data_IF_100608208154
#
_entry.id   IF_100608208154
#
_cell.length_a   1.000
_cell.length_b   1.000
_cell.length_c   1.000
_cell.angle_alpha   90.00
_cell.angle_beta   90.00
_cell.angle_gamma   90.00
#
_symmetry.space_group_name_H-M   'P 1'
#
loop_
_entity.id
_entity.type
_entity.pdbx_description
1 polymer ?
#
# COMPACT_ATOMS: atom_id res chain seq x y z
N UNK A 1 -24.77 -28.30 -28.48
CA UNK A 1 -23.23 -27.65 -29.61
C UNK A 1 -23.58 -26.63 -30.18
N UNK A 2 -22.52 -25.05 -29.59
CA UNK A 2 -21.27 -25.45 -29.39
C UNK A 2 -20.73 -24.21 -29.06
N UNK A 3 -20.78 -24.36 -27.22
CA UNK A 3 -20.19 -23.05 -26.70
C UNK A 3 -19.04 -23.39 -27.38
N UNK A 4 -18.40 -22.18 -28.34
CA UNK A 4 -17.10 -22.00 -28.87
C UNK A 4 -16.28 -21.34 -27.25
N UNK A 5 -15.29 -22.13 -26.80
CA UNK A 5 -14.39 -21.74 -26.01
C UNK A 5 -13.44 -20.89 -26.37
N UNK A 6 -13.79 -19.52 -26.04
CA UNK A 6 -13.22 -18.65 -26.16
C UNK A 6 -11.43 -18.53 -25.74
N UNK A 7 -10.71 -18.71 -27.05
CA UNK A 7 -9.35 -19.21 -26.26
C UNK A 7 -8.74 -17.86 -25.78
N UNK A 8 -8.59 -18.05 -24.61
CA UNK A 8 -7.98 -17.85 -23.39
C UNK A 8 -6.70 -17.34 -23.61
N UNK A 9 -6.57 -15.45 -24.23
CA UNK A 9 -5.67 -14.98 -24.90
C UNK A 9 -4.51 -14.95 -23.73
N UNK A 10 -2.92 -14.97 -23.14
CA UNK A 10 -2.43 -15.06 -22.16
C UNK A 10 -2.29 -13.35 -21.89
N UNK A 11 -2.71 -12.42 -22.59
CA UNK A 11 -2.99 -11.24 -21.87
C UNK A 11 -4.50 -11.33 -20.85
N UNK A 12 -5.50 -11.52 -21.28
CA UNK A 12 -6.96 -11.82 -20.73
C UNK A 12 -6.74 -12.41 -19.00
N UNK A 13 -5.72 -13.82 -19.49
CA UNK A 13 -5.29 -14.55 -17.64
C UNK A 13 -4.33 -13.46 -16.81
N UNK A 14 -3.53 -12.61 -17.83
CA UNK A 14 -2.49 -11.69 -17.10
C UNK A 14 -3.42 -10.59 -16.62
N UNK A 15 -4.32 -9.76 -17.13
CA UNK A 15 -5.31 -8.97 -16.83
C UNK A 15 -6.51 -9.15 -15.66
N UNK A 16 -6.79 -10.43 -15.73
CA UNK A 16 -7.09 -11.40 -14.60
C UNK A 16 -6.59 -11.43 -13.44
N UNK A 17 -5.67 -11.92 -13.34
CA UNK A 17 -4.68 -11.81 -12.44
C UNK A 17 -4.24 -10.39 -11.40
N UNK A 18 -3.74 -9.28 -12.22
CA UNK A 18 -3.84 -8.17 -12.19
C UNK A 18 -4.81 -7.73 -11.32
N UNK A 19 -6.28 -8.12 -12.05
CA UNK A 19 -7.44 -7.56 -11.05
C UNK A 19 -8.04 -8.20 -9.91
N UNK A 20 -7.51 -9.42 -9.69
CA UNK A 20 -7.86 -10.32 -8.68
C UNK A 20 -7.11 -9.86 -7.22
N UNK A 21 -5.79 -8.89 -7.91
CA UNK A 21 -4.68 -8.41 -6.76
C UNK A 21 -5.06 -7.05 -6.18
N UNK A 22 -5.46 -5.95 -6.98
CA UNK A 22 -5.60 -4.41 -7.36
C UNK A 22 -6.95 -4.41 -6.75
N UNK A 23 -8.16 -5.18 -7.35
CA UNK A 23 -9.81 -5.14 -6.43
C UNK A 23 -9.65 -4.99 -5.02
N UNK A 24 -8.79 -6.29 -3.87
CA UNK A 24 -9.40 -6.20 -2.56
C UNK A 24 -8.44 -5.04 -2.05
N UNK A 25 -7.05 -5.09 -2.33
CA UNK A 25 -5.95 -3.94 -2.37
C UNK A 25 -6.71 -2.30 -2.22
N UNK A 26 -7.34 -1.89 -3.28
CA UNK A 26 -8.28 -1.19 -3.15
C UNK A 26 -9.78 -1.18 -2.43
N UNK A 27 -10.24 -2.06 -2.21
CA UNK A 27 -11.40 -2.29 -1.34
C UNK A 27 -10.89 -2.19 -0.29
N UNK A 28 -9.50 -2.84 0.17
CA UNK A 28 -8.79 -2.21 1.49
C UNK A 28 -8.58 -0.73 2.27
N UNK A 29 -7.86 -0.08 1.03
CA UNK A 29 -7.99 1.02 1.07
C UNK A 29 -8.72 2.30 1.28
N UNK A 30 -10.29 1.73 0.41
CA UNK A 30 -11.30 2.40 1.07
C UNK A 30 -11.99 2.14 1.81
N UNK A 31 -12.39 0.70 2.48
CA UNK A 31 -12.57 0.63 3.75
C UNK A 31 -11.69 1.57 5.06
N UNK A 32 -10.15 1.55 4.67
CA UNK A 32 -9.48 2.56 6.01
C UNK A 32 -9.75 3.90 5.60
N UNK A 33 -9.73 4.04 4.46
CA UNK A 33 -9.82 5.84 4.31
C UNK A 33 -11.74 6.31 4.92
N UNK A 34 -12.36 5.73 4.81
CA UNK A 34 -13.82 5.54 5.02
C UNK A 34 -13.86 5.30 6.35
N UNK A 35 -13.26 4.36 7.31
CA UNK A 35 -13.17 4.49 8.48
C UNK A 35 -12.51 5.69 9.69
N UNK A 36 -11.21 5.69 8.60
CA UNK A 36 -10.44 7.05 9.20
C UNK A 36 -11.48 8.77 9.01
N UNK A 37 -12.29 8.61 7.89
CA UNK A 37 -13.30 9.68 8.03
C UNK A 37 -14.67 9.35 9.01
N UNK A 38 -15.03 8.25 9.53
CA UNK A 38 -15.92 8.34 10.65
C UNK A 38 -15.73 8.34 11.78
N UNK A 39 -14.39 7.61 12.13
CA UNK A 39 -13.90 7.65 13.29
C UNK A 39 -12.42 8.19 13.69
N UNK A 40 -12.52 10.05 13.46
CA UNK A 40 -11.64 10.84 14.09
C UNK A 40 -10.62 10.51 14.72
N UNK A 41 -11.14 9.78 15.65
CA UNK A 41 -10.33 9.95 17.24
C UNK A 41 -10.24 8.39 17.08
N UNK A 42 -10.14 7.77 16.41
CA UNK A 42 -9.30 6.06 16.12
C UNK A 42 -8.60 6.47 14.81
N UNK A 43 -7.20 5.19 15.37
CA UNK A 43 -6.13 4.88 14.20
C UNK A 43 -6.69 4.17 13.18
N UNK A 44 -6.61 4.50 11.89
CA UNK A 44 -7.00 3.65 10.73
C UNK A 44 -6.03 2.30 11.04
N UNK A 45 -6.71 0.41 11.27
CA UNK A 45 -6.24 -0.33 11.65
C UNK A 45 -6.27 -1.19 10.30
N UNK A 46 -6.06 -2.15 9.88
CA UNK A 46 -6.22 -3.34 9.30
C UNK A 46 -6.42 -4.73 9.69
N UNK A 47 -7.31 -5.53 10.20
CA UNK A 47 -6.99 -7.03 11.10
C UNK A 47 -6.56 -6.65 12.46
N UNK A 48 -6.95 -5.41 13.12
CA UNK A 48 -6.82 -5.30 14.63
C UNK A 48 -4.80 -4.69 15.20
N UNK A 49 -4.41 -4.72 13.95
CA UNK A 49 -2.72 -4.19 13.94
C UNK A 49 -3.26 -2.51 13.05
N UNK A 50 -2.77 -1.39 14.01
CA UNK A 50 -2.74 -0.05 13.88
C UNK A 50 -1.03 0.36 13.47
N UNK A 51 -0.87 0.65 12.20
CA UNK A 51 0.47 1.37 11.90
C UNK A 51 0.40 2.35 12.24
N UNK A 52 1.69 2.69 12.70
CA UNK A 52 2.51 4.21 13.27
C UNK A 52 3.66 4.71 13.09
N UNK A 53 3.53 5.74 12.49
CA UNK A 53 4.77 6.66 11.83
C UNK A 53 5.68 7.31 12.87
N UNK A 54 6.73 7.08 13.46
CA UNK A 54 6.88 8.13 15.10
C UNK A 54 8.23 9.08 14.57
N UNK A 55 7.26 10.44 15.12
CA UNK A 55 7.49 11.29 14.52
C UNK A 55 8.59 12.12 15.56
N UNK A 56 8.77 11.76 16.64
CA UNK A 56 9.64 12.56 17.83
C UNK A 56 10.68 11.45 18.43
N UNK A 57 11.99 11.63 19.04
CA UNK A 57 12.55 10.87 19.63
C UNK A 57 12.44 10.72 21.19
N UNK A 58 11.29 11.26 21.66
CA UNK A 58 10.59 10.98 22.82
C UNK A 58 10.86 9.27 23.68
N UNK A 59 10.87 8.31 22.39
CA UNK A 59 10.84 6.92 23.26
C UNK A 59 12.45 6.52 22.47
N UNK A 60 13.40 7.18 22.34
CA UNK A 60 14.67 6.89 22.22
C UNK A 60 15.03 6.23 23.65
N UNK A 61 16.24 4.92 23.39
CA UNK A 61 16.66 4.03 21.96
C UNK A 61 15.67 3.41 21.72
N UNK A 62 14.67 3.06 22.62
CA UNK A 62 13.86 1.75 22.42
C UNK A 62 12.70 1.95 21.40
N UNK A 63 13.10 3.24 20.59
CA UNK A 63 11.89 3.24 19.49
C UNK A 63 12.15 4.84 19.03
N UNK A 64 12.86 4.03 17.68
CA UNK A 64 13.91 6.02 16.99
C UNK A 64 13.08 6.46 16.23
N UNK A 65 13.34 7.88 15.93
CA UNK A 65 12.60 9.10 15.21
C UNK A 65 12.68 7.96 13.80
N UNK A 66 11.64 7.72 12.89
CA UNK A 66 11.07 7.71 11.81
C UNK A 66 10.93 6.44 11.26
N UNK A 67 10.70 5.41 12.65
CA UNK A 67 10.51 4.14 12.32
C UNK A 67 9.15 4.22 12.32
N UNK A 68 8.47 2.75 11.13
CA UNK A 68 7.46 2.34 11.68
C UNK A 68 7.21 1.35 12.58
N UNK A 69 6.09 1.97 13.84
CA UNK A 69 6.12 0.77 14.35
C UNK A 69 4.62 0.09 14.61
N UNK A 70 4.04 -0.61 15.13
CA UNK A 70 2.54 -1.59 14.71
C UNK A 70 2.01 -1.52 16.23
N UNK A 71 0.94 -1.50 16.07
CA UNK A 71 0.23 -1.37 17.52
C UNK A 71 -0.63 -2.45 17.62
N UNK A 72 -1.11 -3.09 18.52
CA UNK A 72 -2.63 -4.19 18.50
C UNK A 72 -3.07 -3.56 19.34
N UNK A 73 -4.28 -3.62 18.94
CA UNK A 73 -5.40 -3.65 19.96
C UNK A 73 -5.47 -3.90 21.25
N UNK A 74 -6.11 -3.87 22.15
CA UNK A 74 -5.13 -4.32 23.67
C UNK A 74 -6.84 -3.95 24.21
N UNK A 75 -7.00 -4.74 25.62
CA UNK A 75 -7.99 -4.11 26.85
C UNK A 75 -7.24 -2.90 27.35
N UNK A 76 -7.78 -2.00 27.57
CA UNK A 76 -6.99 -1.07 28.19
C UNK A 76 -6.93 -1.40 30.05
N UNK A 77 -7.85 -2.00 30.04
CA UNK A 77 -8.29 -2.52 31.78
C UNK A 77 -6.96 -3.94 32.06
N UNK A 78 -6.13 -4.36 30.78
CA UNK A 78 -4.93 -5.31 31.20
C UNK A 78 -3.65 -4.66 31.06
N UNK A 79 -3.91 -3.32 30.84
CA UNK A 79 -2.54 -2.46 30.54
C UNK A 79 -1.98 -2.28 32.18
N UNK A 80 -0.40 -2.48 32.07
CA UNK A 80 0.66 -2.67 33.51
C UNK A 80 1.46 -1.97 33.48
N UNK A 81 2.19 -1.22 34.19
CA UNK A 81 2.89 -0.08 34.06
C UNK A 81 4.67 -0.72 33.54
N UNK A 82 5.02 0.17 32.97
CA UNK A 82 6.16 -0.73 31.93
C UNK A 82 5.55 -0.91 30.25
N UNK A 83 4.10 -0.96 30.63
CA UNK A 83 4.04 -1.02 28.75
C UNK A 83 4.07 0.28 28.25
N UNK A 84 3.85 0.17 26.55
CA UNK A 84 4.30 1.27 26.08
C UNK A 84 2.66 1.39 24.83
N UNK A 85 2.49 2.92 25.42
CA UNK A 85 0.92 2.32 25.24
C UNK A 85 0.94 3.80 23.96
N UNK A 86 0.36 3.49 22.83
CA UNK A 86 -0.17 5.02 21.52
C UNK A 86 -1.39 5.41 21.98
N UNK A 87 -1.36 6.43 22.28
CA UNK A 87 -2.80 7.52 22.50
C UNK A 87 -3.20 8.85 22.09
N UNK A 88 -4.18 8.75 21.79
CA UNK A 88 -4.60 10.26 21.10
C UNK A 88 -4.73 11.50 22.01
N UNK A 89 -3.57 12.60 21.48
CA UNK A 89 -4.27 13.35 22.57
C UNK A 89 -4.35 14.76 21.93
N UNK A 90 -5.35 15.56 22.02
CA UNK A 90 -5.38 16.44 20.81
C UNK A 90 -5.37 16.35 19.28
N UNK A 91 -6.18 14.95 19.20
CA UNK A 91 -6.07 14.59 17.49
C UNK A 91 -4.41 14.61 17.09
N UNK A 92 -3.44 14.25 17.66
CA UNK A 92 -2.18 13.86 18.06
C UNK A 92 -1.84 12.68 18.36
N UNK A 93 -1.02 11.47 17.53
CA UNK A 93 -0.71 10.51 18.17
C UNK A 93 0.41 10.37 18.81
N UNK A 94 0.47 10.26 20.03
CA UNK A 94 1.59 10.34 21.22
C UNK A 94 1.76 8.63 21.81
N UNK A 95 3.37 8.19 21.59
CA UNK A 95 3.71 7.16 21.88
C UNK A 95 4.02 7.27 22.74
N UNK A 96 4.19 6.89 24.12
CA UNK A 96 4.55 7.08 26.03
C UNK A 96 4.61 5.41 26.49
N UNK A 97 5.46 5.65 27.66
CA UNK A 97 5.55 3.96 28.43
C UNK A 97 4.72 4.32 29.67
N UNK A 98 3.73 3.44 30.35
CA UNK A 98 3.03 3.74 31.26
C UNK A 98 4.14 3.49 32.80
N UNK A 99 4.25 4.66 33.59
CA UNK A 99 5.36 4.61 34.65
C UNK A 99 4.54 4.87 35.69
N UNK A 100 3.60 4.86 35.91
CA UNK A 100 2.43 5.06 36.72
C UNK A 100 0.41 4.70 36.60
N UNK A 101 -0.21 3.84 37.11
CA UNK A 101 -1.50 3.95 36.74
C UNK A 101 -2.67 4.29 38.33
N UNK A 102 -3.11 5.23 37.86
CA UNK A 102 -3.81 5.94 39.18
C UNK A 102 -5.36 5.83 38.79
N UNK A 103 -6.06 5.43 39.96
CA UNK A 103 -8.06 5.75 39.66
C UNK A 103 -8.45 7.19 39.37
N UNK A 104 -9.03 7.18 38.40
CA UNK A 104 -9.69 8.47 38.56
C UNK A 104 -11.21 8.59 39.88
N UNK A 105 -11.61 9.39 39.74
CA UNK A 105 -12.83 10.05 40.57
C UNK A 105 -13.91 9.42 39.77
N UNK A 106 -13.96 8.85 38.73
CA UNK A 106 -14.90 7.90 37.93
C UNK A 106 -14.69 6.33 38.48
N UNK A 107 -14.02 5.85 38.93
CA UNK A 107 -12.86 4.33 39.57
C UNK A 107 -12.48 3.69 38.46
N UNK A 108 -12.61 4.56 37.39
CA UNK A 108 -11.97 4.43 36.21
C UNK A 108 -10.07 4.04 35.79
N UNK A 109 -8.95 3.50 35.54
CA UNK A 109 -8.01 3.59 35.28
C UNK A 109 -7.52 5.26 35.11
N UNK A 110 -6.45 5.63 35.42
CA UNK A 110 -5.68 6.97 34.56
C UNK A 110 -4.29 6.17 34.59
N UNK A 111 -3.71 6.85 33.20
CA UNK A 111 -2.50 6.20 33.11
C UNK A 111 -1.07 7.41 33.01
N UNK A 112 -0.27 7.53 33.86
CA UNK A 112 0.46 7.99 33.74
C UNK A 112 1.57 7.71 32.81
N UNK A 113 1.95 8.53 31.78
CA UNK A 113 2.76 7.82 30.57
C UNK A 113 4.20 8.98 31.06
N UNK A 114 5.35 8.45 30.26
CA UNK A 114 6.61 8.83 29.96
C UNK A 114 7.09 9.04 28.99
N UNK A 115 7.56 9.37 28.30
CA UNK A 115 8.64 9.00 26.93
C UNK A 115 9.76 9.01 27.79
N UNK A 116 10.19 7.81 27.32
CA UNK A 116 11.53 6.79 27.89
C UNK A 116 13.12 8.06 27.31
N UNK A 117 12.93 8.92 26.62
CA UNK A 117 14.06 9.95 26.69
C UNK A 117 13.44 11.23 27.49
N UNK A 118 12.75 11.13 27.94
CA UNK A 118 11.77 12.42 28.39
C UNK A 118 12.28 12.28 30.13
N UNK A 119 12.64 14.14 30.62
CA UNK A 119 13.16 13.91 32.34
C UNK A 119 12.08 13.88 32.72
N UNK A 120 10.87 14.51 32.49
CA UNK A 120 9.41 14.45 32.82
C UNK A 120 8.59 14.02 33.29
N UNK A 121 7.47 13.11 33.54
CA UNK A 121 6.40 12.43 33.26
C UNK A 121 5.10 13.47 32.47
N UNK A 122 4.48 12.59 31.57
CA UNK A 122 3.50 13.53 30.67
C UNK A 122 2.31 14.76 32.27
N UNK A 123 1.93 15.47 31.55
CA UNK A 123 1.15 16.77 32.63
C UNK A 123 -0.11 15.79 32.21
N UNK A 124 -0.59 14.82 31.71
CA UNK A 124 -1.96 15.16 31.48
C UNK A 124 -2.20 13.37 32.02
N UNK A 125 -2.86 12.89 33.25
CA UNK A 125 -2.55 10.97 32.60
C UNK A 125 -3.65 10.95 31.76
N UNK A 126 -3.61 10.06 30.82
CA UNK A 126 -4.16 9.31 29.99
C UNK A 126 -5.47 8.36 29.98
N UNK A 127 -6.66 8.82 29.51
CA UNK A 127 -7.66 7.71 29.53
C UNK A 127 -7.74 6.72 28.81
N UNK A 128 -8.38 5.59 29.14
CA UNK A 128 -8.55 4.06 28.70
C UNK A 128 -9.24 4.18 27.46
N UNK A 129 -9.64 5.46 27.07
CA UNK A 129 -11.02 5.72 25.89
C UNK A 129 -9.90 6.57 24.63
N UNK A 130 -8.81 7.07 24.94
CA UNK A 130 -7.84 8.08 24.39
C UNK A 130 -6.63 6.68 23.86
N UNK A 131 -6.75 5.42 24.22
CA UNK A 131 -5.07 4.55 24.56
C UNK A 131 -5.72 3.90 22.88
N UNK A 132 -5.28 3.82 22.14
CA UNK A 132 -5.07 3.09 20.55
C UNK A 132 -4.61 2.29 20.18
N UNK A 133 -3.63 1.86 20.92
CA UNK A 133 -3.02 0.34 21.19
C UNK A 133 -1.83 0.22 21.48
N UNK A 134 -1.36 -1.02 21.95
CA UNK A 134 0.04 -1.55 22.85
C UNK A 134 1.18 -1.61 21.78
N UNK A 135 2.04 -0.88 21.82
CA UNK A 135 3.17 -1.37 21.23
C UNK A 135 4.03 -3.01 21.87
N UNK A 136 3.79 -3.96 20.89
CA UNK A 136 4.72 -5.19 21.42
C UNK A 136 6.19 -5.42 20.75
N UNK A 137 7.04 -4.39 20.58
CA UNK A 137 8.60 -4.31 20.64
C UNK A 137 8.63 -4.75 19.72
N UNK A 138 7.81 -4.83 18.26
CA UNK A 138 7.98 -4.71 17.02
C UNK A 138 8.37 -3.48 16.50
N UNK A 139 9.61 -2.95 15.62
CA UNK A 139 9.52 -1.62 15.14
C UNK A 139 10.58 -1.83 14.05
N UNK A 140 10.26 -1.39 12.47
CA UNK A 140 10.90 -1.21 11.18
C UNK A 140 11.58 -0.21 11.09
N UNK A 141 13.09 -0.14 11.26
CA UNK A 141 14.03 0.73 11.28
C UNK A 141 13.96 1.79 9.91
N UNK A 142 13.61 3.31 10.13
CA UNK A 142 13.98 4.21 8.70
C UNK A 142 12.25 3.90 7.64
N UNK A 143 11.39 2.88 8.06
CA UNK A 143 10.55 2.42 7.30
C UNK A 143 9.39 4.03 7.21
N UNK A 144 9.65 4.34 8.37
CA UNK A 144 8.43 5.43 8.24
C UNK A 144 8.53 6.98 7.75
N UNK A 145 10.35 7.23 7.72
CA UNK A 145 11.05 8.18 6.85
C UNK A 145 10.72 7.42 5.42
N UNK A 146 10.75 6.37 4.88
CA UNK A 146 10.36 5.90 3.33
C UNK A 146 8.62 6.11 2.96
N UNK A 147 8.71 5.62 3.81
CA UNK A 147 7.00 6.34 3.93
C UNK A 147 6.52 7.98 3.74
N UNK A 148 7.07 8.51 4.69
CA UNK A 148 6.43 9.97 4.37
C UNK A 148 7.53 10.79 3.19
N UNK A 149 8.30 10.09 2.93
CA UNK A 149 9.04 10.56 1.83
C UNK A 149 8.11 10.40 0.49
N UNK A 150 7.25 8.69 0.48
CA UNK A 150 6.62 8.95 -0.48
C UNK A 150 5.30 9.08 -0.73
N UNK A 151 4.65 9.90 0.57
CA UNK A 151 3.97 11.19 0.87
C UNK A 151 3.92 12.54 -0.08
N UNK A 152 5.31 12.68 0.09
CA UNK A 152 5.55 13.86 -0.13
C UNK A 152 5.34 14.43 -2.11
N UNK A 153 5.43 15.79 -2.12
CA UNK A 153 5.19 15.93 -3.99
C UNK A 153 6.38 15.09 -4.74
N UNK A 154 7.87 15.70 -4.28
CA UNK A 154 8.93 14.93 -4.89
C UNK A 154 8.50 13.20 -4.64
N UNK A 155 8.57 12.59 -3.67
CA UNK A 155 8.29 11.10 -3.72
C UNK A 155 7.21 10.54 -4.52
N UNK A 156 6.13 10.96 -4.89
CA UNK A 156 5.19 11.12 -5.82
C UNK A 156 5.48 11.14 -6.75
N UNK A 157 6.11 12.12 -7.12
CA UNK A 157 6.84 12.67 -8.86
C UNK A 157 7.50 11.33 -9.19
N UNK A 158 8.77 10.65 -8.43
CA UNK A 158 9.50 9.77 -8.27
C UNK A 158 8.78 8.21 -8.26
N UNK A 159 8.07 8.14 -7.56
CA UNK A 159 7.54 6.58 -7.24
C UNK A 159 6.39 6.26 -8.34
N UNK A 160 5.41 7.13 -9.01
CA UNK A 160 4.80 7.49 -9.28
C UNK A 160 4.50 7.79 -11.09
N UNK A 161 4.47 9.34 -10.78
CA UNK A 161 5.14 9.74 -12.13
C UNK A 161 6.26 9.08 -13.35
N UNK A 162 7.42 8.93 -12.33
CA UNK A 162 8.37 8.33 -13.22
C UNK A 162 8.16 7.28 -13.90
N UNK A 163 7.61 6.05 -13.27
CA UNK A 163 7.18 4.34 -13.69
C UNK A 163 6.00 4.75 -14.88
N UNK A 164 5.47 5.84 -14.77
CA UNK A 164 4.03 6.05 -15.46
C UNK A 164 5.02 6.21 -16.70
N UNK A 165 5.43 7.65 -16.57
CA UNK A 165 5.93 8.04 -17.97
C UNK A 165 6.87 6.58 -18.91
N UNK A 166 7.66 5.69 -17.86
CA UNK A 166 8.73 5.03 -18.39
C UNK A 166 7.81 4.03 -19.12
N UNK A 167 6.68 3.39 -18.20
CA UNK A 167 5.60 2.72 -19.12
C UNK A 167 4.66 3.35 -20.20
N UNK A 168 4.57 4.64 -20.56
CA UNK A 168 4.31 4.78 -21.56
C UNK A 168 4.96 4.79 -22.95
N UNK A 169 6.07 5.09 -22.50
CA UNK A 169 7.28 5.50 -23.44
C UNK A 169 7.55 3.73 -24.06
N UNK A 170 8.06 3.10 -23.01
CA UNK A 170 8.20 1.25 -23.21
C UNK A 170 6.83 0.60 -24.12
N UNK A 171 5.56 0.98 -23.99
CA UNK A 171 4.31 0.84 -24.49
C UNK A 171 4.36 1.16 -26.21
N UNK A 172 4.50 2.59 -26.18
CA UNK A 172 4.38 3.07 -27.50
C UNK A 172 5.57 2.79 -28.46
N UNK A 173 6.72 2.74 -27.60
CA UNK A 173 8.07 1.92 -28.14
C UNK A 173 7.30 0.77 -28.82
N UNK A 174 6.80 -0.68 -27.83
CA UNK A 174 6.22 -1.79 -28.54
C UNK A 174 5.10 -2.03 -29.22
N UNK A 175 4.41 -0.55 -29.47
CA UNK A 175 3.43 -0.67 -30.47
C UNK A 175 3.97 -0.49 -31.64
N UNK A 176 5.19 0.62 -31.92
CA UNK A 176 5.36 0.68 -33.14
C UNK A 176 6.63 -0.53 -33.43
N UNK A 177 7.14 -1.38 -32.48
CA UNK A 177 7.73 -2.72 -32.89
C UNK A 177 6.67 -3.61 -33.56
N UNK A 178 5.59 -3.94 -32.84
CA UNK A 178 4.53 -4.93 -33.57
C UNK A 178 3.79 -4.42 -34.60
N UNK A 179 3.92 -3.31 -34.77
CA UNK A 179 2.95 -2.26 -35.78
C UNK A 179 3.94 -2.54 -37.50
N UNK A 180 5.35 -2.64 -37.07
CA UNK A 180 6.50 -3.09 -38.10
C UNK A 180 6.58 -4.69 -38.84
N UNK A 181 6.55 -5.14 -37.38
CA UNK A 181 6.73 -6.55 -37.90
C UNK A 181 5.02 -7.36 -38.14
N UNK A 182 3.77 -6.58 -38.40
CA UNK A 182 2.47 -6.55 -38.78
C UNK A 182 3.28 -6.32 -40.45
N UNK A 183 3.26 -4.99 -40.75
CA UNK A 183 2.81 -4.55 -41.84
C UNK A 183 4.17 -5.25 -42.87
N UNK A 184 5.36 -6.02 -42.10
CA UNK A 184 6.02 -6.75 -43.26
C UNK A 184 5.85 -8.45 -43.58
N UNK A 185 4.95 -8.39 -42.58
CA UNK A 185 4.34 -10.15 -42.56
C UNK A 185 3.02 -9.75 -43.53
N UNK A 186 2.55 -8.78 -44.03
CA UNK A 186 1.35 -8.30 -44.98
C UNK A 186 1.76 -8.29 -46.13
N UNK A 187 2.80 -7.50 -46.45
CA UNK A 187 3.63 -7.29 -47.43
C UNK A 187 4.37 -8.64 -47.86
N UNK A 188 5.11 -9.60 -47.06
CA UNK A 188 5.22 -10.64 -47.55
C UNK A 188 4.10 -12.02 -48.02
N UNK A 189 2.88 -11.84 -46.98
CA UNK A 189 1.92 -12.49 -47.60
C UNK A 189 1.85 -12.08 -48.62
N UNK A 190 1.30 -10.91 -49.24
CA UNK A 190 0.79 -10.61 -50.59
C UNK A 190 1.69 -10.64 -51.46
N UNK A 191 2.89 -10.60 -51.57
CA UNK A 191 3.98 -10.75 -52.27
C UNK A 191 4.01 -12.36 -53.06
N UNK A 192 4.13 -13.11 -51.85
CA UNK A 192 3.12 -14.89 -51.77
C UNK A 192 2.31 -15.33 -52.88
N UNK A 193 1.03 -14.09 -52.47
CA UNK A 193 0.06 -14.79 -53.15
C UNK A 193 -0.32 -14.00 -54.96
N UNK A 194 0.97 -13.29 -54.96
CA UNK A 194 0.83 -12.86 -56.08
C UNK A 194 1.59 -13.45 -57.24
N UNK A 195 2.84 -14.03 -56.46
CA UNK A 195 3.77 -15.13 -56.82
C UNK A 195 2.47 -16.20 -57.74
N UNK A 196 1.65 -17.20 -56.48
CA UNK A 196 0.95 -18.06 -56.53
C UNK A 196 0.18 -17.48 -58.17
N UNK A 197 -0.63 -16.57 -57.93
CA UNK A 197 -1.62 -16.14 -59.16
C UNK A 197 -0.86 -16.04 -59.87
N UNK A 198 0.59 -15.63 -60.37
CA UNK A 198 1.37 -15.79 -61.97
C UNK A 198 1.43 -17.02 -62.35
N UNK A 199 2.05 -18.09 -61.06
CA UNK A 199 2.06 -19.23 -61.53
C UNK A 199 0.51 -20.51 -61.78
N UNK A 200 -0.26 -19.63 -61.39
CA UNK A 200 -1.19 -20.39 -61.26
C UNK A 200 -1.90 -20.06 -62.71
N UNK A 201 -1.88 -18.86 -63.57
CA UNK A 201 -2.13 -18.59 -64.86
C UNK A 201 -1.66 -18.49 -65.78
N UNK A 202 -0.25 -18.83 -65.49
CA UNK A 202 0.92 -19.72 -66.19
C UNK A 202 0.13 -20.78 -66.96
N UNK A 203 0.20 -21.69 -65.65
CA UNK A 203 -0.52 -23.04 -65.82
C UNK A 203 -1.70 -23.50 -66.58
N UNK A 204 -2.37 -22.20 -66.35
CA UNK A 204 -3.79 -22.17 -67.23
C UNK A 204 -3.57 -22.27 -68.61
N UNK A 205 -2.73 -21.07 -69.08
CA UNK A 205 -2.11 -20.66 -69.99
C UNK A 205 -2.03 -21.77 -71.28
N UNK A 206 -0.79 -22.87 -70.31
CA UNK A 206 -0.34 -23.78 -71.20
C UNK A 206 -1.08 -25.23 -71.18
N UNK A 207 -2.47 -25.13 -70.51
CA UNK A 207 -3.10 -26.43 -71.01
C UNK A 207 -4.08 -25.77 -71.56
N UNK A 208 -4.31 -24.61 -72.88
CA UNK A 208 -5.06 -24.34 -73.55
C UNK A 208 -4.33 -24.34 -74.94
#
# INVERSE_FOLDING_TARGET
MNRERKKIVPGDIIGLLMCVVFVPIIVVNLILIVNSYRNPDELPGVFGVKPAVVLSGSMEPAIETGDLILLRDTDPLALEKGDVICYLSSGKAVTHRIVGITAGEDGRPRYVTQGDANNAEDRLPVTPDQVQGIWLGARIGGLGNVLLFMQTATGMLLFVICPLILFILWDIWRRHKLDKEEAARTALLEAELEALKAERSRADSEKK
#
